data_IF_188579136333
#
_entry.id   IF_188579136333
#
_cell.length_a   1.000
_cell.length_b   1.000
_cell.length_c   1.000
_cell.angle_alpha   90.00
_cell.angle_beta   90.00
_cell.angle_gamma   90.00
#
_symmetry.space_group_name_H-M   'P 1'
#
loop_
_entity.id
_entity.type
_entity.pdbx_description
1 polymer ?
#
# COMPACT_ATOMS: atom_id res chain seq x y z
N UNK A 1 18.81 14.41 -76.16
CA UNK A 1 19.36 14.57 -74.93
C UNK A 1 18.98 14.71 -73.59
N UNK A 2 19.08 14.03 -72.74
CA UNK A 2 18.26 13.80 -71.40
C UNK A 2 17.97 14.59 -70.78
N UNK A 3 16.39 15.58 -69.95
CA UNK A 3 16.73 15.93 -68.63
C UNK A 3 16.07 15.27 -67.55
N UNK A 4 17.25 16.05 -66.75
CA UNK A 4 16.78 16.34 -65.13
C UNK A 4 16.59 14.89 -63.86
N UNK A 5 17.21 14.12 -63.44
CA UNK A 5 16.70 13.48 -62.52
C UNK A 5 17.60 13.62 -61.46
N UNK A 6 16.61 14.82 -60.58
CA UNK A 6 17.84 14.95 -59.13
C UNK A 6 17.08 13.69 -58.33
N UNK A 7 17.83 13.08 -57.21
CA UNK A 7 17.10 11.75 -56.14
C UNK A 7 16.58 12.73 -55.42
N UNK A 8 15.13 12.40 -55.46
CA UNK A 8 14.23 12.38 -54.36
C UNK A 8 14.65 11.82 -53.55
N UNK A 9 14.78 12.84 -52.48
CA UNK A 9 14.74 12.64 -50.88
C UNK A 9 13.70 11.81 -50.33
N UNK A 10 13.75 10.48 -50.00
CA UNK A 10 12.91 9.61 -49.56
C UNK A 10 12.83 10.36 -48.00
N UNK A 11 12.18 11.04 -47.70
CA UNK A 11 11.68 11.22 -46.28
C UNK A 11 10.93 9.92 -45.56
N UNK A 12 11.83 9.52 -44.89
CA UNK A 12 11.62 8.11 -44.28
C UNK A 12 10.05 8.59 -43.44
N UNK A 13 9.29 8.13 -43.65
CA UNK A 13 8.00 8.64 -42.95
C UNK A 13 8.47 7.53 -41.13
N UNK A 14 8.68 8.80 -40.40
CA UNK A 14 9.22 7.77 -39.28
C UNK A 14 7.78 7.27 -38.55
N UNK A 15 7.24 6.81 -38.88
CA UNK A 15 6.08 5.83 -37.91
C UNK A 15 6.31 6.28 -36.27
N UNK A 16 5.19 6.96 -35.81
CA UNK A 16 5.18 7.86 -34.61
C UNK A 16 5.13 6.31 -33.74
N UNK A 17 6.57 6.32 -32.84
CA UNK A 17 6.84 5.25 -32.16
C UNK A 17 5.80 4.98 -31.29
N UNK A 18 5.80 3.68 -31.36
CA UNK A 18 4.40 3.39 -30.21
C UNK A 18 4.56 3.20 -28.70
N UNK A 19 3.58 4.62 -28.13
CA UNK A 19 3.62 4.45 -26.78
C UNK A 19 4.83 3.29 -26.17
N UNK A 20 5.97 3.50 -25.61
CA UNK A 20 6.40 2.70 -24.61
C UNK A 20 5.78 2.03 -23.30
N UNK A 21 5.16 1.23 -23.02
CA UNK A 21 4.10 0.89 -22.02
C UNK A 21 4.77 0.91 -20.89
N UNK A 22 4.67 1.29 -19.65
CA UNK A 22 5.27 1.22 -18.39
C UNK A 22 5.83 -0.02 -18.24
N UNK A 23 6.86 -0.31 -17.88
CA UNK A 23 7.68 -1.63 -17.41
C UNK A 23 7.21 -2.19 -15.92
N UNK A 24 6.69 -3.61 -17.04
CA UNK A 24 6.28 -4.61 -15.99
C UNK A 24 6.90 -4.30 -14.75
N UNK A 25 8.35 -4.52 -14.64
CA UNK A 25 8.55 -4.34 -13.34
C UNK A 25 7.94 -3.20 -12.33
N UNK A 26 7.93 -2.42 -12.42
CA UNK A 26 7.16 -1.71 -11.81
C UNK A 26 6.00 -2.07 -11.07
N UNK A 27 5.17 -2.28 -11.84
CA UNK A 27 4.02 -3.87 -11.56
C UNK A 27 4.02 -4.52 -10.73
N UNK A 28 5.20 -5.29 -10.84
CA UNK A 28 5.87 -6.55 -10.30
C UNK A 28 6.14 -5.87 -8.85
N UNK A 29 6.71 -5.25 -8.63
CA UNK A 29 7.30 -4.33 -7.13
C UNK A 29 6.34 -3.72 -6.53
N UNK A 30 5.23 -3.29 -6.99
CA UNK A 30 3.86 -2.03 -6.33
C UNK A 30 3.32 -3.84 -5.81
N UNK A 31 2.64 -5.16 -6.75
CA UNK A 31 2.10 -5.79 -6.28
C UNK A 31 3.01 -6.24 -5.05
N UNK A 32 4.33 -6.48 -4.99
CA UNK A 32 5.29 -7.52 -3.91
C UNK A 32 4.98 -6.22 -3.26
N UNK A 33 4.75 -4.80 -3.20
CA UNK A 33 4.73 -4.10 -1.81
C UNK A 33 3.34 -4.27 -1.21
N UNK A 34 2.24 -4.27 -1.99
CA UNK A 34 0.70 -4.51 -1.82
C UNK A 34 0.97 -6.34 -0.83
N UNK A 35 1.26 -7.05 -1.23
CA UNK A 35 1.77 -8.66 -0.33
C UNK A 35 2.35 -8.01 0.52
N UNK A 36 3.28 -7.68 0.81
CA UNK A 36 3.83 -6.80 2.29
C UNK A 36 2.93 -6.26 3.30
N UNK A 37 2.48 -5.39 2.60
CA UNK A 37 1.26 -4.78 3.25
C UNK A 37 0.29 -5.95 4.06
N UNK A 38 -0.25 -6.52 2.77
CA UNK A 38 -1.38 -8.17 3.23
C UNK A 38 -0.56 -8.87 4.17
N UNK A 39 0.47 -9.05 4.24
CA UNK A 39 1.06 -10.25 5.11
C UNK A 39 0.98 -9.48 6.41
N UNK A 40 1.45 -8.04 6.60
CA UNK A 40 1.80 -7.14 7.79
C UNK A 40 0.31 -7.11 8.98
N UNK A 41 -0.44 -6.86 7.81
CA UNK A 41 -2.40 -6.92 8.01
C UNK A 41 -2.55 -8.14 8.68
N UNK A 42 -1.76 -9.34 8.89
CA UNK A 42 -2.01 -10.49 9.81
C UNK A 42 -1.25 -10.93 10.48
N UNK A 43 0.20 -10.05 11.04
CA UNK A 43 0.51 -10.21 12.12
C UNK A 43 0.61 -9.01 13.31
N UNK A 44 0.96 -8.72 15.16
CA UNK A 44 1.31 -8.42 15.64
C UNK A 44 1.07 -7.06 15.52
N UNK A 45 -0.09 -6.01 15.37
CA UNK A 45 0.44 -4.31 15.71
C UNK A 45 0.79 -3.83 17.16
N UNK A 46 0.26 -4.66 17.39
CA UNK A 46 0.89 -4.18 19.23
C UNK A 46 1.26 -5.60 19.98
N UNK A 47 2.71 -4.62 20.62
CA UNK A 47 3.02 -5.77 21.05
C UNK A 47 3.20 -5.22 22.34
N UNK A 48 3.43 -6.09 23.93
CA UNK A 48 3.33 -5.44 25.17
C UNK A 48 4.37 -6.63 25.62
N UNK A 49 5.35 -5.66 26.51
CA UNK A 49 6.32 -6.79 27.46
C UNK A 49 5.64 -7.32 28.73
N UNK A 50 4.52 -7.69 28.76
CA UNK A 50 3.99 -8.54 30.27
C UNK A 50 4.52 -9.99 29.70
N UNK A 51 5.50 -10.55 31.09
CA UNK A 51 5.85 -11.80 31.04
C UNK A 51 4.09 -12.74 31.09
N UNK A 52 5.11 -13.46 29.86
CA UNK A 52 3.96 -14.62 29.09
C UNK A 52 2.85 -14.00 28.65
N UNK A 53 3.01 -12.67 27.84
CA UNK A 53 2.09 -12.16 26.80
C UNK A 53 2.28 -12.62 25.64
N UNK A 54 2.11 -14.25 25.27
CA UNK A 54 2.35 -14.91 23.81
C UNK A 54 1.20 -13.69 22.90
N UNK A 55 0.25 -12.67 23.14
CA UNK A 55 -0.79 -13.09 22.13
C UNK A 55 -0.34 -11.09 21.93
N UNK A 56 -0.10 -10.61 20.79
CA UNK A 56 -0.43 -9.05 20.94
C UNK A 56 -1.51 -9.24 20.16
N UNK A 57 -2.28 -7.67 19.87
CA UNK A 57 -3.10 -7.57 19.05
C UNK A 57 -2.77 -7.75 17.66
N UNK A 58 -3.29 -8.36 17.06
CA UNK A 58 -2.96 -8.64 15.21
C UNK A 58 -3.52 -7.24 14.42
N UNK A 59 -3.29 -7.37 13.47
CA UNK A 59 -4.25 -5.83 12.17
C UNK A 59 -5.28 -6.82 12.01
N UNK A 60 -5.21 -8.18 11.93
CA UNK A 60 -7.11 -9.08 11.82
C UNK A 60 -7.95 -8.23 12.85
N UNK A 61 -7.36 -7.65 14.45
CA UNK A 61 -8.45 -7.88 15.37
C UNK A 61 -8.85 -5.93 15.40
N UNK A 62 -9.02 -5.73 14.37
CA UNK A 62 -9.43 -4.08 14.46
C UNK A 62 -9.36 -3.41 12.84
N UNK A 63 -9.02 -1.85 12.93
CA UNK A 63 -8.33 -1.15 11.76
C UNK A 63 -7.46 -1.68 10.37
N UNK A 64 -7.07 -3.02 11.54
CA UNK A 64 -6.41 -3.92 10.07
C UNK A 64 -6.85 -4.97 9.44
N UNK A 65 -8.43 -5.19 8.90
CA UNK A 65 -9.19 -5.94 8.41
C UNK A 65 -9.03 -4.50 7.31
N UNK A 66 -9.87 -3.63 7.20
CA UNK A 66 -9.43 -2.33 6.85
C UNK A 66 -8.66 -2.27 5.94
N UNK A 67 -7.47 -2.41 5.98
CA UNK A 67 -5.87 -2.14 6.01
C UNK A 67 -5.84 -3.37 4.68
N UNK A 68 -6.05 -4.47 5.50
CA UNK A 68 -5.94 -6.11 4.29
C UNK A 68 -6.81 -6.03 3.22
N UNK A 69 -7.70 -4.94 3.34
CA UNK A 69 -9.12 -5.17 2.36
C UNK A 69 -8.16 -4.31 1.13
N UNK A 70 -8.31 -3.30 1.79
CA UNK A 70 -6.83 -1.73 0.95
C UNK A 70 -6.05 -2.47 0.13
N UNK A 71 -5.07 -3.18 0.75
CA UNK A 71 -3.95 -4.31 0.33
C UNK A 71 -4.16 -5.28 -0.69
N UNK A 72 -5.31 -5.62 -0.35
CA UNK A 72 -6.07 -6.96 -1.25
C UNK A 72 -6.30 -5.68 -2.78
N UNK A 73 -6.74 -5.00 -2.32
CA UNK A 73 -7.70 -3.87 -3.56
C UNK A 73 -6.70 -3.53 -4.75
N UNK A 74 -5.77 -3.06 -4.17
CA UNK A 74 -4.56 -2.48 -4.65
C UNK A 74 -3.40 -3.55 -4.88
N UNK A 75 -3.41 -4.49 -4.41
CA UNK A 75 -2.85 -5.54 -5.53
C UNK A 75 -3.77 -5.97 -6.98
N UNK A 76 -4.83 -5.88 -6.45
CA UNK A 76 -5.47 -6.62 -7.85
C UNK A 76 -5.53 -5.34 -9.08
N UNK A 77 -5.60 -3.83 -8.31
CA UNK A 77 -5.33 -3.10 -9.21
C UNK A 77 -4.08 -3.15 -9.98
N UNK A 78 -2.97 -3.21 -9.49
CA UNK A 78 -1.46 -3.16 -10.27
C UNK A 78 -1.44 -4.39 -10.87
N UNK A 79 -2.18 -5.88 -10.52
CA UNK A 79 -2.36 -6.56 -12.00
C UNK A 79 -3.10 -6.25 -13.10
N UNK A 80 -4.26 -5.79 -12.57
CA UNK A 80 -5.21 -4.84 -13.88
C UNK A 80 -3.86 -4.08 -14.20
N UNK A 81 -3.41 -3.29 -14.26
CA UNK A 81 -2.87 -2.00 -14.81
C UNK A 81 -1.63 -2.94 -15.40
N UNK A 82 -1.37 -3.52 -14.84
CA UNK A 82 -0.15 -4.54 -15.49
C UNK A 82 -0.95 -5.08 -17.07
N UNK A 83 -2.44 -5.74 -17.23
CA UNK A 83 -2.99 -6.41 -17.74
C UNK A 83 -3.01 -5.32 -19.12
N UNK A 84 -3.82 -4.56 -18.77
CA UNK A 84 -4.64 -3.38 -19.31
C UNK A 84 -3.84 -2.09 -19.76
N UNK A 85 -2.50 -2.08 -19.31
CA UNK A 85 -1.56 -0.70 -19.38
C UNK A 85 -2.31 0.76 -19.08
N UNK A 86 -3.25 0.36 -18.37
CA UNK A 86 -4.09 1.47 -17.75
C UNK A 86 -2.91 2.29 -17.02
N UNK A 87 -2.37 3.05 -17.02
CA UNK A 87 -2.25 4.58 -16.31
C UNK A 87 -2.99 4.91 -15.08
N UNK A 88 -4.20 5.28 -15.18
CA UNK A 88 -4.93 5.78 -13.94
C UNK A 88 -5.15 4.85 -12.59
N UNK A 89 -5.29 3.23 -13.57
CA UNK A 89 -5.18 1.83 -12.40
C UNK A 89 -3.80 1.99 -11.38
N UNK A 90 -2.32 2.68 -12.15
CA UNK A 90 -1.42 2.22 -10.77
C UNK A 90 -1.39 3.87 -10.03
N UNK A 91 -1.98 4.80 -10.37
CA UNK A 91 -2.58 6.01 -9.96
C UNK A 91 -3.75 5.63 -8.26
N UNK A 92 -4.50 4.73 -8.65
CA UNK A 92 -5.83 4.86 -8.09
C UNK A 92 -4.90 3.63 -7.15
N UNK A 93 -4.19 2.33 -7.15
CA UNK A 93 -3.36 1.57 -6.90
C UNK A 93 -2.21 2.71 -5.49
N UNK A 94 -1.84 3.14 -5.97
CA UNK A 94 -0.66 4.26 -5.26
C UNK A 94 -1.57 5.72 -4.32
N UNK A 95 -2.43 5.28 -4.52
CA UNK A 95 -3.17 6.55 -3.32
C UNK A 95 -3.44 4.94 -2.08
N UNK A 96 -4.47 4.10 -2.83
CA UNK A 96 -4.77 3.46 -1.76
C UNK A 96 -3.45 2.87 -1.23
N UNK A 97 -2.08 3.01 -1.64
CA UNK A 97 -0.43 3.10 -0.73
C UNK A 97 -1.08 3.94 -0.30
N UNK A 98 -1.00 5.11 -0.20
CA UNK A 98 -1.15 6.37 0.83
C UNK A 98 -2.00 5.98 1.98
N UNK A 99 -3.12 5.50 1.52
CA UNK A 99 -4.40 5.44 2.66
C UNK A 99 -4.13 4.55 3.41
N UNK A 100 -3.05 3.22 3.00
CA UNK A 100 -2.37 2.24 4.48
C UNK A 100 -1.19 2.80 5.01
N UNK A 101 -0.71 3.83 4.37
CA UNK A 101 0.92 4.13 5.23
C UNK A 101 0.02 4.73 5.84
N UNK A 102 -1.22 5.91 5.85
CA UNK A 102 -1.47 6.84 7.23
C UNK A 102 -2.34 5.95 8.00
N UNK A 103 -2.67 4.96 7.95
CA UNK A 103 -3.12 3.80 9.10
C UNK A 103 -2.23 3.54 9.35
N UNK A 104 -1.18 2.94 9.09
CA UNK A 104 0.19 2.53 9.27
C UNK A 104 0.77 3.59 10.57
N UNK A 105 0.88 4.54 9.71
CA UNK A 105 1.43 5.64 10.97
C UNK A 105 0.54 6.15 11.94
N UNK A 106 -0.59 6.50 11.87
CA UNK A 106 -1.73 6.81 13.41
C UNK A 106 -1.28 5.71 14.19
N UNK A 107 -1.90 4.06 13.67
CA UNK A 107 -1.65 3.22 14.96
C UNK A 107 0.28 2.85 15.59
N UNK A 108 0.47 3.20 14.66
CA UNK A 108 2.42 3.81 15.44
C UNK A 108 2.71 4.37 16.30
N UNK A 109 2.31 5.83 15.92
CA UNK A 109 1.98 7.02 16.83
C UNK A 109 1.11 6.75 18.22
N UNK A 110 -0.09 6.28 17.79
CA UNK A 110 -0.78 6.11 18.79
C UNK A 110 -1.62 4.22 18.93
N UNK A 111 -0.65 3.26 19.78
CA UNK A 111 -0.94 1.86 19.94
C UNK A 111 -2.34 2.08 20.59
N UNK A 112 -2.62 2.71 21.37
CA UNK A 112 -3.51 2.48 22.59
C UNK A 112 -5.31 2.52 22.05
N UNK A 113 -5.23 3.19 20.85
CA UNK A 113 -6.17 2.96 19.75
C UNK A 113 -6.59 1.71 19.73
N UNK A 114 -5.54 0.54 19.15
CA UNK A 114 -5.60 -0.58 18.59
C UNK A 114 -6.43 -1.39 19.55
N UNK A 115 -5.76 -1.05 20.98
CA UNK A 115 -6.41 -1.63 22.21
C UNK A 115 -7.81 -1.10 22.24
N UNK A 116 -8.03 0.27 22.66
CA UNK A 116 -9.48 0.72 22.37
C UNK A 116 -10.66 0.28 21.58
N UNK A 117 -9.91 0.16 20.11
CA UNK A 117 -10.96 -0.90 19.42
C UNK A 117 -10.64 -2.22 19.30
N UNK A 118 -9.99 -2.57 19.77
CA UNK A 118 -10.33 -4.22 20.43
C UNK A 118 -11.01 -4.24 21.23
N UNK A 119 -11.12 -3.90 22.38
CA UNK A 119 -12.09 -4.01 23.17
C UNK A 119 -13.87 -3.91 22.96
N UNK A 120 -13.65 -2.38 22.50
CA UNK A 120 -15.11 -1.94 21.86
C UNK A 120 -15.65 -2.76 20.99
N UNK A 121 -15.06 -3.79 19.98
CA UNK A 121 -15.56 -4.59 19.00
C UNK A 121 -15.47 -6.31 19.53
N UNK A 122 -14.46 -6.34 20.31
CA UNK A 122 -14.29 -8.25 21.08
C UNK A 122 -15.56 -8.38 21.86
N UNK A 123 -15.18 -6.96 23.17
CA UNK A 123 -16.15 -7.22 24.81
C UNK A 123 -17.33 -6.17 24.51
N UNK A 124 -17.40 -5.14 23.28
CA UNK A 124 -19.18 -4.51 23.33
C UNK A 124 -19.14 -3.70 24.28
N UNK A 125 -17.73 -2.81 24.73
CA UNK A 125 -18.02 -1.83 25.73
C UNK A 125 -18.37 -0.66 25.36
N UNK A 126 -18.77 0.45 26.08
CA UNK A 126 -18.48 1.56 25.71
C UNK A 126 -16.90 2.34 25.21
N UNK A 127 -17.01 3.28 24.35
CA UNK A 127 -16.04 3.91 24.36
C UNK A 127 -15.31 4.28 25.16
N UNK A 128 -15.62 5.10 26.08
CA UNK A 128 -15.16 5.58 27.66
C UNK A 128 -14.43 4.71 28.76
N UNK A 129 -15.47 3.32 28.71
CA UNK A 129 -14.50 2.18 29.41
C UNK A 129 -13.33 1.55 28.45
N UNK A 130 -13.30 1.66 27.00
CA UNK A 130 -12.33 0.85 26.51
C UNK A 130 -11.08 1.77 26.11
N UNK A 131 -11.23 3.74 26.68
CA UNK A 131 -10.23 3.89 26.14
C UNK A 131 -9.47 4.28 28.20
N UNK A 132 -10.24 3.84 29.21
CA UNK A 132 -9.96 4.08 30.43
C UNK A 132 -8.95 2.33 30.77
N UNK A 133 -9.75 1.71 29.96
CA UNK A 133 -9.06 0.59 30.39
C UNK A 133 -7.55 0.38 28.99
N UNK A 134 -7.18 0.83 28.10
CA UNK A 134 -6.18 1.26 27.58
C UNK A 134 -5.45 2.07 27.86
N UNK A 135 -5.59 2.60 28.54
CA UNK A 135 -4.40 4.00 29.29
C UNK A 135 -4.22 3.40 30.46
N UNK A 136 -4.87 2.40 31.19
CA UNK A 136 -4.43 1.67 32.14
C UNK A 136 -3.73 0.77 31.64
N UNK A 137 -4.00 -0.02 30.80
CA UNK A 137 -2.97 -1.47 30.19
C UNK A 137 -2.08 -0.72 29.53
N UNK A 138 -1.57 0.80 29.27
CA UNK A 138 -0.86 0.96 28.63
C UNK A 138 0.45 1.87 29.96
N UNK A 139 -0.31 2.18 31.34
CA UNK A 139 0.39 2.57 32.51
C UNK A 139 1.44 1.23 33.31
N UNK A 140 0.44 0.20 32.94
CA UNK A 140 0.97 -1.10 33.44
C UNK A 140 2.01 -1.68 32.65
N UNK A 141 1.84 -1.54 31.15
CA UNK A 141 2.78 -2.66 30.19
C UNK A 141 3.05 -1.48 29.23
N UNK A 142 4.47 -1.85 28.80
CA UNK A 142 5.06 -0.76 27.62
C UNK A 142 4.61 -1.36 26.75
N UNK A 143 3.16 -1.04 26.02
CA UNK A 143 2.52 -1.23 24.50
C UNK A 143 3.75 -0.29 23.56
N UNK A 144 3.84 -1.33 22.66
CA UNK A 144 5.10 -0.52 21.19
C UNK A 144 4.36 -1.23 20.00
N UNK A 145 4.78 -0.74 19.04
CA UNK A 145 4.44 -0.90 17.16
C UNK A 145 5.20 -1.98 17.38
N UNK A 146 4.06 -3.13 16.99
CA UNK A 146 4.40 -4.78 16.71
C UNK A 146 5.15 -4.43 15.05
N UNK A 147 5.62 -5.80 14.67
CA UNK A 147 6.35 -5.88 13.45
C UNK A 147 5.68 -5.50 12.29
N UNK A 148 4.10 -5.91 12.53
CA UNK A 148 3.15 -6.18 11.53
C UNK A 148 2.63 -4.46 11.21
N UNK A 149 3.19 -3.51 11.94
CA UNK A 149 2.91 -1.60 11.58
C UNK A 149 3.89 -1.41 10.51
N UNK A 150 5.13 -2.34 11.07
CA UNK A 150 6.21 -1.83 9.85
C UNK A 150 6.17 -2.63 8.92
N UNK A 151 5.69 -3.71 8.34
CA UNK A 151 5.68 -4.69 7.21
C UNK A 151 4.40 -3.78 6.47
N UNK A 152 3.13 -3.08 6.81
CA UNK A 152 2.24 -2.68 6.41
C UNK A 152 2.77 -1.40 5.86
N UNK A 153 3.71 -0.03 7.07
CA UNK A 153 4.20 0.55 6.35
C UNK A 153 5.27 0.58 5.30
N UNK A 154 6.42 -0.19 5.55
CA UNK A 154 6.71 -0.70 4.03
C UNK A 154 6.32 -1.23 2.95
N UNK A 155 5.38 -2.28 3.06
CA UNK A 155 3.87 -2.07 1.85
C UNK A 155 3.56 -1.42 1.15
N UNK A 156 3.17 -0.07 2.09
CA UNK A 156 2.45 0.59 1.52
C UNK A 156 3.16 1.71 1.12
N UNK A 157 4.37 2.04 1.67
CA UNK A 157 5.15 3.18 0.85
C UNK A 157 5.98 2.82 -0.64
N UNK A 158 6.21 1.21 -0.69
CA UNK A 158 6.59 0.58 -2.05
C UNK A 158 5.13 0.42 -3.29
N UNK A 159 4.35 0.49 -2.47
CA UNK A 159 2.95 0.76 -3.13
C UNK A 159 2.40 1.97 -3.99
N UNK A 160 2.39 3.25 -3.10
CA UNK A 160 2.57 4.48 -2.88
C UNK A 160 3.35 4.65 -4.11
N UNK A 161 4.70 4.56 -4.15
CA UNK A 161 5.89 5.05 -4.48
C UNK A 161 6.24 4.60 -6.15
N UNK A 162 5.77 2.94 -6.52
CA UNK A 162 5.48 2.59 -7.73
C UNK A 162 4.60 2.72 -8.39
N UNK A 163 3.23 2.85 -7.59
CA UNK A 163 1.73 3.15 -8.26
C UNK A 163 2.25 4.79 -8.83
N UNK A 164 2.73 5.59 -8.13
CA UNK A 164 3.16 7.07 -8.83
C UNK A 164 4.19 6.73 -9.89
N UNK A 165 5.35 6.17 -9.65
CA UNK A 165 6.16 6.31 -11.11
C UNK A 165 5.85 5.22 -11.55
N UNK A 166 5.01 4.34 -12.20
CA UNK A 166 4.01 3.60 -13.20
C UNK A 166 2.73 4.61 -13.55
N UNK A 167 2.39 5.42 -13.14
CA UNK A 167 1.44 6.53 -13.35
C UNK A 167 2.48 7.41 -14.27
N UNK A 168 3.80 8.21 -13.44
CA UNK A 168 3.97 8.83 -14.05
C UNK A 168 4.92 8.28 -15.94
N UNK A 169 5.32 7.29 -15.92
CA UNK A 169 6.17 6.48 -16.83
C UNK A 169 5.08 6.03 -17.93
N UNK A 170 3.69 5.91 -17.73
CA UNK A 170 2.87 5.74 -18.67
C UNK A 170 2.27 7.04 -19.25
N UNK A 171 2.37 8.36 -18.42
CA UNK A 171 1.85 9.01 -19.31
C UNK A 171 2.65 9.88 -20.36
N UNK A 172 4.16 9.63 -19.36
CA UNK A 172 4.90 10.63 -20.60
C UNK A 172 5.23 9.52 -21.87
N UNK A 173 4.88 8.20 -21.93
CA UNK A 173 4.51 7.53 -23.20
C UNK A 173 3.73 7.50 -24.21
N UNK A 174 2.65 8.77 -23.91
CA UNK A 174 1.80 8.87 -24.16
C UNK A 174 2.11 10.55 -25.38
#
# INVERSE_FOLDING_TARGET
>A
MHSAGAPSGGAAHASPAAPAAPSKKIAIFAIVGSVIALVGSMVNWVVSDAEGATGGIKGIDGDGIITLIIALVAGILFIVAMVTKKAALYLVGGVLGLAMAIVAAINMADPERLVTQKLKDDEGVSQKVAEKAAEQAAKLYEMTAGPGLYMVLIGALMALALGALGFMKARASR
#
